data_IF_720496939501
#
_entry.id   IF_720496939501
#
_cell.length_a   1.000
_cell.length_b   1.000
_cell.length_c   1.000
_cell.angle_alpha   90.00
_cell.angle_beta   90.00
_cell.angle_gamma   90.00
#
_symmetry.space_group_name_H-M   'P 1'
#
loop_
_entity.id
_entity.type
_entity.pdbx_description
1 polymer ?
#
# COMPACT_ATOMS: atom_id res chain seq x y z
N UNK A 1 -47.82 13.52 33.97
CA UNK A 1 -47.25 14.32 32.37
C UNK A 1 -45.73 14.51 32.34
N UNK A 2 -45.34 15.77 33.27
CA UNK A 2 -43.76 16.05 33.71
C UNK A 2 -43.15 14.99 33.37
N UNK A 3 -43.05 13.85 34.60
CA UNK A 3 -42.55 12.49 34.52
C UNK A 3 -41.75 11.72 33.23
N UNK A 4 -43.09 11.77 31.84
CA UNK A 4 -42.81 11.18 31.08
C UNK A 4 -42.19 11.70 30.13
N UNK A 5 -42.48 13.48 29.78
CA UNK A 5 -41.48 14.16 29.58
C UNK A 5 -40.11 14.69 29.48
N UNK A 6 -39.92 14.45 30.93
CA UNK A 6 -38.48 14.39 31.08
C UNK A 6 -37.42 13.15 30.78
N UNK A 7 -38.07 12.07 30.67
CA UNK A 7 -37.73 10.47 30.17
C UNK A 7 -37.52 10.61 29.03
N UNK A 8 -38.41 10.97 28.11
CA UNK A 8 -38.61 10.96 27.09
C UNK A 8 -37.40 12.21 26.09
N UNK A 9 -36.75 12.86 26.72
CA UNK A 9 -36.09 14.17 26.91
C UNK A 9 -34.62 13.90 26.62
N UNK A 10 -34.64 13.00 27.65
CA UNK A 10 -32.68 12.31 28.46
C UNK A 10 -32.58 11.04 26.95
N UNK A 11 -33.72 10.26 26.66
CA UNK A 11 -33.50 9.13 26.04
C UNK A 11 -33.47 9.85 24.93
N UNK A 12 -33.64 11.07 24.05
CA UNK A 12 -33.65 11.66 22.63
C UNK A 12 -31.87 12.06 22.81
N UNK A 13 -32.05 12.78 24.02
CA UNK A 13 -30.50 13.83 23.95
C UNK A 13 -29.52 12.63 24.41
N UNK A 14 -29.46 11.33 24.54
CA UNK A 14 -28.52 10.30 24.79
C UNK A 14 -28.79 9.22 23.59
N UNK A 15 -30.00 9.63 22.57
CA UNK A 15 -29.99 8.60 21.31
C UNK A 15 -29.20 9.62 20.26
N UNK A 16 -29.21 11.23 20.29
CA UNK A 16 -28.27 11.86 19.84
C UNK A 16 -27.02 12.00 19.60
N UNK A 17 -26.60 12.13 21.06
CA UNK A 17 -24.98 11.99 21.54
C UNK A 17 -24.31 10.03 21.21
N UNK A 18 -25.67 9.32 20.82
CA UNK A 18 -24.67 7.81 20.88
C UNK A 18 -24.55 8.21 18.58
N UNK A 19 -25.88 9.01 17.89
CA UNK A 19 -25.96 9.43 16.88
C UNK A 19 -24.48 10.33 16.55
N UNK A 20 -24.36 10.87 17.15
CA UNK A 20 -23.17 11.89 16.65
C UNK A 20 -21.72 11.20 17.17
N UNK A 21 -21.33 10.52 18.31
CA UNK A 21 -20.47 9.67 18.36
C UNK A 21 -19.97 9.15 17.38
N UNK A 22 -21.16 8.08 17.12
CA UNK A 22 -20.58 7.29 15.44
C UNK A 22 -19.61 8.42 14.08
N UNK A 23 -20.48 9.59 14.39
CA UNK A 23 -19.89 10.52 12.96
C UNK A 23 -18.13 10.96 13.72
N UNK A 24 -18.12 10.96 14.53
CA UNK A 24 -16.46 11.54 15.14
C UNK A 24 -15.71 10.47 14.95
N UNK A 25 -15.74 9.03 15.16
CA UNK A 25 -14.73 7.88 14.50
C UNK A 25 -14.78 7.76 13.29
N UNK A 26 -15.74 8.44 12.57
CA UNK A 26 -15.83 8.39 10.96
C UNK A 26 -14.67 9.08 10.11
N UNK A 27 -13.96 9.82 11.11
CA UNK A 27 -12.80 10.70 10.62
C UNK A 27 -11.36 10.02 10.78
N UNK A 28 -11.68 9.18 10.95
CA UNK A 28 -10.27 8.04 10.73
C UNK A 28 -9.53 8.26 9.28
N UNK A 29 -8.44 8.68 9.48
CA UNK A 29 -7.94 8.78 8.32
C UNK A 29 -7.76 7.19 7.52
N UNK A 30 -7.89 7.26 6.37
CA UNK A 30 -7.70 5.47 5.33
C UNK A 30 -6.33 5.08 6.08
N UNK A 31 -7.23 4.17 6.20
CA UNK A 31 -5.41 3.14 6.44
C UNK A 31 -5.26 1.89 5.69
N UNK A 32 -3.54 2.13 5.73
CA UNK A 32 -3.07 1.81 4.28
C UNK A 32 -1.82 1.96 4.66
N UNK A 33 -0.50 1.53 3.51
CA UNK A 33 0.75 2.03 3.18
C UNK A 33 0.77 3.19 2.64
N UNK A 34 1.56 4.00 3.10
CA UNK A 34 1.95 5.35 2.25
C UNK A 34 3.28 5.91 1.91
N UNK A 35 3.52 6.61 1.32
CA UNK A 35 4.90 6.60 0.50
C UNK A 35 5.60 5.36 0.15
N UNK A 36 5.25 4.48 0.04
CA UNK A 36 6.19 3.53 -0.20
C UNK A 36 6.66 3.35 -1.99
N UNK A 37 7.74 2.79 -1.89
CA UNK A 37 8.74 1.96 -2.97
C UNK A 37 8.12 1.23 -3.81
N UNK A 38 8.19 1.37 -4.83
CA UNK A 38 7.29 0.34 -5.41
C UNK A 38 7.03 0.38 -7.37
N UNK A 39 6.22 -0.16 -7.47
CA UNK A 39 6.51 -0.28 -9.44
C UNK A 39 4.20 -0.40 -9.74
N UNK A 40 4.28 0.30 -10.75
CA UNK A 40 2.94 -0.22 -11.28
C UNK A 40 3.26 -0.22 -13.07
N UNK A 41 2.54 -0.83 -13.79
CA UNK A 41 3.23 -1.48 -15.37
C UNK A 41 1.43 -0.94 -15.59
N UNK A 42 1.68 -0.29 -17.09
CA UNK A 42 0.03 -0.17 -18.09
C UNK A 42 0.76 -0.37 -19.43
N UNK A 43 -0.20 -0.80 -20.59
CA UNK A 43 -0.07 0.11 -21.62
C UNK A 43 -1.19 1.16 -21.92
N UNK A 44 0.13 2.05 -22.88
CA UNK A 44 0.17 3.64 -22.62
C UNK A 44 -0.91 4.54 -23.25
N UNK A 45 -1.29 3.74 -24.54
CA UNK A 45 -1.80 4.90 -25.64
C UNK A 45 -2.96 4.07 -25.97
N UNK A 46 -4.36 5.17 -26.25
CA UNK A 46 -5.69 4.64 -26.50
C UNK A 46 -5.62 4.19 -28.15
N UNK A 47 -4.69 4.74 -28.79
CA UNK A 47 -4.30 4.18 -30.29
C UNK A 47 -3.68 2.68 -30.10
N UNK A 48 -3.13 2.13 -28.80
CA UNK A 48 -2.82 0.84 -28.94
C UNK A 48 -4.19 -0.25 -28.28
N UNK A 49 -5.07 0.58 -27.62
CA UNK A 49 -6.46 -0.25 -27.47
C UNK A 49 -7.34 -1.51 -28.03
N UNK A 50 -6.29 -1.43 -29.78
CA UNK A 50 -6.68 -2.45 -30.84
C UNK A 50 -5.96 -3.80 -29.97
N UNK A 51 -4.97 -3.26 -29.43
CA UNK A 51 -4.20 -4.33 -29.36
C UNK A 51 -4.88 -5.08 -27.42
N UNK A 52 -5.45 -4.26 -26.92
CA UNK A 52 -5.99 -5.22 -25.53
C UNK A 52 -6.63 -6.10 -25.61
N UNK A 53 -6.06 -6.90 -24.41
CA UNK A 53 -6.29 -8.31 -24.27
C UNK A 53 -6.33 -9.22 -25.37
N UNK A 54 -5.43 -8.72 -26.33
CA UNK A 54 -4.86 -9.52 -27.10
C UNK A 54 -3.60 -10.17 -26.94
N UNK A 55 -2.68 -9.77 -25.89
CA UNK A 55 -1.42 -10.66 -25.59
C UNK A 55 -1.85 -10.89 -23.74
N UNK A 56 -1.39 -12.26 -23.64
CA UNK A 56 -1.34 -12.82 -22.46
C UNK A 56 -0.25 -12.77 -21.69
N UNK A 57 -0.17 -12.73 -20.64
CA UNK A 57 1.01 -12.71 -19.42
C UNK A 57 0.76 -14.58 -19.12
N UNK A 58 1.94 -14.96 -19.39
CA UNK A 58 1.69 -16.29 -19.04
C UNK A 58 2.54 -17.13 -18.11
N UNK A 59 3.74 -16.53 -17.85
CA UNK A 59 4.88 -16.33 -16.96
C UNK A 59 4.93 -15.09 -16.11
N UNK A 60 5.25 -14.69 -15.01
CA UNK A 60 5.51 -13.91 -14.57
C UNK A 60 6.40 -14.13 -12.93
N UNK A 61 8.02 -13.88 -12.96
CA UNK A 61 8.69 -14.35 -11.78
C UNK A 61 9.26 -12.70 -11.14
N UNK A 62 8.72 -12.34 -10.34
CA UNK A 62 9.15 -11.32 -9.62
C UNK A 62 9.85 -11.51 -8.73
N UNK A 63 11.36 -10.62 -9.01
CA UNK A 63 12.88 -11.14 -7.81
C UNK A 63 13.13 -9.81 -7.23
N UNK A 64 13.08 -9.81 -5.52
CA UNK A 64 12.56 -8.22 -4.80
C UNK A 64 14.22 -8.55 -3.91
N UNK A 65 15.06 -7.96 -4.29
CA UNK A 65 16.41 -7.98 -2.94
C UNK A 65 15.59 -6.77 -2.00
N UNK A 66 15.35 -6.70 -0.78
CA UNK A 66 15.41 -6.18 0.17
C UNK A 66 16.60 -5.58 0.80
N UNK A 67 16.97 -4.32 1.02
CA UNK A 67 18.09 -3.27 1.44
C UNK A 67 17.53 -2.43 2.68
N UNK A 68 17.94 -2.24 3.87
CA UNK A 68 18.00 -1.08 4.82
C UNK A 68 17.51 0.63 4.18
N UNK A 69 16.76 0.45 3.41
CA UNK A 69 15.97 2.21 3.15
C UNK A 69 16.00 2.00 1.20
N UNK A 70 16.00 0.90 0.85
CA UNK A 70 15.67 0.21 -0.53
C UNK A 70 15.68 -1.04 -0.97
N UNK A 71 14.73 -1.17 -2.42
CA UNK A 71 15.00 -2.42 -2.85
C UNK A 71 15.09 -2.24 -4.12
N UNK A 72 15.82 -3.83 -5.08
CA UNK A 72 16.15 -4.21 -6.13
C UNK A 72 15.33 -5.21 -6.78
N UNK A 73 15.22 -4.64 -7.88
CA UNK A 73 13.79 -5.35 -8.49
C UNK A 73 14.01 -6.07 -9.82
N UNK A 74 13.81 -7.40 -9.81
CA UNK A 74 13.97 -7.59 -11.04
C UNK A 74 12.66 -8.85 -11.67
N UNK A 75 11.78 -7.93 -13.11
CA UNK A 75 10.56 -8.37 -12.99
C UNK A 75 11.09 -9.15 -14.49
N UNK A 76 10.39 -10.65 -14.39
CA UNK A 76 10.82 -11.57 -15.79
C UNK A 76 9.17 -11.72 -16.27
N UNK A 77 8.78 -11.59 -17.66
CA UNK A 77 7.49 -11.57 -18.15
C UNK A 77 7.68 -12.37 -19.37
N UNK A 78 6.67 -14.12 -19.20
CA UNK A 78 6.74 -13.87 -20.76
C UNK A 78 5.59 -13.60 -21.35
N UNK A 79 5.74 -12.98 -22.31
CA UNK A 79 4.15 -12.88 -23.09
C UNK A 79 3.71 -13.61 -24.31
N UNK A 80 2.92 -13.73 -24.82
CA UNK A 80 2.11 -14.53 -25.83
C UNK A 80 1.31 -13.67 -26.93
N UNK A 81 1.53 -13.37 -27.52
CA UNK A 81 0.56 -12.80 -28.69
C UNK A 81 -0.91 -14.23 -28.85
N UNK A 82 -2.28 -13.70 -28.44
CA UNK A 82 -2.89 -14.90 -28.52
C UNK A 82 -3.41 -14.64 -30.11
N UNK A 83 -3.08 -14.02 -31.31
CA UNK A 83 -3.71 -13.67 -32.44
C UNK A 83 -3.02 -13.97 -33.74
N UNK A 84 -3.83 -14.31 -34.22
CA UNK A 84 -3.01 -14.57 -35.71
C UNK A 84 -2.32 -13.18 -36.32
N UNK A 85 -2.56 -12.09 -36.02
CA UNK A 85 -2.04 -10.70 -36.26
C UNK A 85 -0.88 -10.26 -35.54
N UNK A 86 0.30 -9.46 -36.14
CA UNK A 86 1.18 -9.18 -35.72
C UNK A 86 0.72 -7.86 -35.14
N UNK A 87 1.28 -7.54 -33.75
CA UNK A 87 0.73 -6.68 -32.69
C UNK A 87 2.12 -5.63 -32.57
N UNK A 88 1.55 -4.49 -32.89
CA UNK A 88 2.62 -3.21 -32.28
C UNK A 88 2.11 -2.47 -31.18
N UNK A 89 2.73 -2.27 -29.92
CA UNK A 89 2.33 -1.66 -29.02
C UNK A 89 3.41 -1.10 -27.81
N UNK A 90 3.34 -0.07 -27.58
CA UNK A 90 4.01 0.60 -26.31
C UNK A 90 3.73 0.36 -24.82
N UNK A 91 4.57 0.04 -24.42
CA UNK A 91 4.43 -0.16 -22.79
C UNK A 91 5.28 1.23 -21.64
N UNK A 92 4.66 1.20 -20.82
CA UNK A 92 5.24 1.90 -19.92
C UNK A 92 5.68 1.63 -18.59
N UNK A 93 6.16 2.46 -17.50
CA UNK A 93 6.61 2.02 -16.69
C UNK A 93 6.48 3.53 -15.73
N UNK A 94 5.69 3.97 -15.09
CA UNK A 94 6.13 5.55 -14.52
C UNK A 94 6.94 5.91 -13.55
N UNK A 95 8.03 6.73 -14.01
CA UNK A 95 9.09 6.84 -13.19
C UNK A 95 9.15 7.96 -11.91
N UNK A 96 7.74 8.62 -11.88
CA UNK A 96 7.78 9.12 -10.85
C UNK A 96 5.80 9.39 -10.79
N UNK A 97 5.73 9.65 -9.54
CA UNK A 97 4.12 10.08 -9.22
C UNK A 97 3.57 9.04 -8.18
N UNK A 98 2.18 9.25 -7.66
CA UNK A 98 1.61 8.85 -6.68
C UNK A 98 0.76 7.80 -7.40
N UNK A 99 1.12 6.50 -7.45
CA UNK A 99 -0.12 5.45 -7.53
C UNK A 99 -0.88 5.00 -6.14
N UNK A 100 -2.33 4.70 -6.12
CA UNK A 100 -2.74 4.49 -5.26
C UNK A 100 -3.72 3.39 -5.79
N UNK A 101 -3.90 1.95 -4.74
CA UNK A 101 -3.97 0.77 -5.28
C UNK A 101 -5.31 0.25 -3.87
N UNK A 102 -5.20 -1.29 -3.69
CA UNK A 102 -6.32 -1.38 -2.75
C UNK A 102 -7.37 -1.37 -2.16
N UNK A 103 -7.93 -2.22 -1.65
CA UNK A 103 -9.33 -2.00 -1.45
C UNK A 103 -9.89 -1.67 -0.09
N UNK A 104 -10.05 -2.12 0.65
CA UNK A 104 -9.94 -1.52 2.40
C UNK A 104 -8.92 -0.72 2.36
N UNK A 105 -7.77 -1.46 2.54
CA UNK A 105 -6.51 -0.75 3.05
C UNK A 105 -5.74 -0.34 1.41
N UNK A 106 -5.78 1.54 1.65
CA UNK A 106 -4.59 1.84 0.69
C UNK A 106 -3.62 1.60 0.99
N UNK A 107 -2.80 1.56 -0.95
CA UNK A 107 -1.60 0.72 -0.96
C UNK A 107 -1.26 2.44 -2.24
N UNK A 108 -0.95 3.14 -1.22
CA UNK A 108 -0.24 4.02 -1.99
C UNK A 108 1.60 4.12 -2.62
N UNK A 109 2.02 4.24 -3.64
CA UNK A 109 2.80 4.07 -4.25
C UNK A 109 3.54 5.33 -4.14
N UNK A 110 4.79 5.70 -3.88
CA UNK A 110 5.26 7.44 -4.34
C UNK A 110 6.63 6.49 -4.79
N UNK A 111 6.54 6.90 -6.40
CA UNK A 111 7.49 6.81 -6.95
C UNK A 111 8.78 8.20 -7.30
N UNK A 112 9.35 8.57 -6.33
CA UNK A 112 10.22 9.87 -6.73
C UNK A 112 10.60 9.89 -7.58
N UNK A 113 11.50 8.61 -7.75
CA UNK A 113 12.51 8.24 -8.89
C UNK A 113 12.81 6.69 -9.19
N UNK A 114 12.00 6.04 -9.67
CA UNK A 114 12.51 4.85 -10.59
C UNK A 114 13.65 4.61 -10.81
N UNK A 115 14.83 4.45 -10.10
CA UNK A 115 16.28 5.04 -10.36
C UNK A 115 16.58 3.27 -11.33
N UNK A 116 17.58 4.18 -12.34
CA UNK A 116 18.19 3.02 -13.09
C UNK A 116 17.25 1.76 -13.91
N UNK A 117 16.74 2.43 -14.26
CA UNK A 117 15.50 1.20 -15.05
C UNK A 117 16.24 0.97 -16.20
N UNK A 118 16.31 -0.15 -16.42
CA UNK A 118 16.21 -1.21 -17.76
C UNK A 118 15.41 -2.09 -18.25
N UNK A 119 15.59 -2.02 -19.40
CA UNK A 119 14.15 -2.95 -19.82
C UNK A 119 15.14 -3.75 -21.22
N UNK A 120 14.87 -5.32 -20.84
CA UNK A 120 15.38 -6.33 -21.61
C UNK A 120 14.66 -7.29 -22.47
N UNK A 121 14.58 -7.35 -23.95
CA UNK A 121 13.54 -8.11 -24.63
C UNK A 121 14.24 -9.21 -25.05
N UNK A 122 14.12 -9.75 -26.07
CA UNK A 122 14.85 -11.00 -27.20
C UNK A 122 16.14 -11.12 -26.70
N UNK A 123 16.78 -10.93 -25.27
CA UNK A 123 18.06 -10.91 -24.97
C UNK A 123 18.93 -9.55 -25.43
N UNK A 124 17.81 -8.61 -26.16
CA UNK A 124 18.58 -7.39 -26.03
C UNK A 124 18.23 -6.23 -25.06
N UNK A 125 19.14 -5.34 -24.60
CA UNK A 125 18.76 -4.36 -24.32
C UNK A 125 17.71 -2.85 -24.94
N UNK A 126 16.64 -2.64 -24.35
CA UNK A 126 16.03 -1.63 -24.75
C UNK A 126 16.54 -0.59 -25.05
N UNK A 127 16.04 0.55 -26.06
CA UNK A 127 16.17 1.89 -26.05
C UNK A 127 15.10 2.50 -25.38
N UNK A 128 14.86 2.89 -24.09
CA UNK A 128 13.70 3.46 -23.33
C UNK A 128 13.81 4.95 -23.79
N UNK A 129 12.75 5.76 -23.85
CA UNK A 129 12.00 6.88 -24.27
C UNK A 129 11.19 7.52 -23.30
N UNK A 130 11.84 8.15 -22.46
CA UNK A 130 11.26 9.38 -21.34
C UNK A 130 10.12 9.88 -22.16
N UNK A 131 8.48 9.93 -21.65
CA UNK A 131 7.51 11.31 -22.20
C UNK A 131 6.66 10.97 -20.88
N UNK A 132 5.83 12.21 -21.27
CA UNK A 132 5.25 13.32 -20.35
C UNK A 132 4.00 12.42 -20.53
N UNK A 133 2.81 11.96 -19.31
CA UNK A 133 1.66 10.91 -19.36
C UNK A 133 0.96 11.73 -17.93
N UNK A 134 1.09 12.73 -17.56
CA UNK A 134 0.21 13.85 -16.40
C UNK A 134 -1.11 12.91 -16.19
N UNK A 135 -2.09 12.97 -17.29
CA UNK A 135 -3.17 11.87 -17.05
C UNK A 135 -2.95 10.87 -16.55
N UNK A 136 -2.10 9.82 -16.98
CA UNK A 136 -2.15 8.59 -16.56
C UNK A 136 -1.56 8.60 -14.67
N UNK A 137 -1.47 9.85 -13.78
CA UNK A 137 -1.08 9.75 -12.65
C UNK A 137 -2.37 9.69 -11.70
N UNK A 138 -2.54 8.92 -10.89
CA UNK A 138 -3.62 9.08 -10.11
C UNK A 138 -4.02 10.30 -8.94
N UNK A 139 -2.68 11.55 -8.67
CA UNK A 139 -3.10 12.24 -8.06
C UNK A 139 -3.78 13.58 -8.22
N UNK A 140 -5.12 13.45 -7.53
CA UNK A 140 -6.29 14.24 -8.18
C UNK A 140 -5.71 15.64 -7.25
N UNK A 141 -4.47 15.86 -6.47
CA UNK A 141 -4.44 16.60 -5.35
C UNK A 141 -3.26 17.45 -5.66
N UNK A 142 -2.32 16.99 -6.14
CA UNK A 142 -0.81 17.31 -6.86
C UNK A 142 -0.94 17.56 -8.01
N UNK A 143 -0.89 18.83 -8.94
CA UNK A 143 -0.67 19.58 -10.16
C UNK A 143 1.05 18.91 -9.97
N UNK A 144 1.65 18.23 -9.94
CA UNK A 144 2.91 18.08 -10.37
C UNK A 144 3.61 17.38 -11.30
N UNK A 145 3.76 18.59 -11.94
CA UNK A 145 3.81 18.30 -13.96
C UNK A 145 5.28 18.04 -13.54
N UNK A 146 5.66 16.81 -13.59
CA UNK A 146 6.98 16.57 -13.43
C UNK A 146 7.27 16.40 -15.22
N UNK A 147 8.17 17.19 -16.07
CA UNK A 147 8.42 17.10 -17.34
C UNK A 147 8.89 15.53 -17.63
N UNK A 148 8.41 14.32 -18.19
CA UNK A 148 8.54 13.22 -18.45
C UNK A 148 8.33 12.51 -17.19
N UNK A 149 7.16 11.74 -16.87
CA UNK A 149 7.15 10.69 -16.22
C UNK A 149 7.07 9.25 -16.36
N UNK A 150 7.25 8.97 -17.11
CA UNK A 150 7.11 7.55 -18.21
C UNK A 150 8.32 6.89 -18.63
N UNK A 151 8.85 5.80 -18.33
CA UNK A 151 10.00 5.37 -19.43
C UNK A 151 9.03 4.21 -20.46
N UNK A 152 8.92 4.37 -21.50
CA UNK A 152 8.29 4.22 -22.67
C UNK A 152 9.55 2.98 -23.67
N UNK A 153 8.84 1.71 -24.07
CA UNK A 153 9.44 1.11 -25.11
C UNK A 153 8.01 0.93 -25.85
N UNK A 154 8.74 0.05 -26.86
CA UNK A 154 8.02 -0.54 -28.06
C UNK A 154 7.91 -1.66 -28.11
N UNK A 155 7.21 -2.56 -28.26
CA UNK A 155 6.54 -4.09 -28.27
C UNK A 155 6.30 -4.46 -29.86
N UNK A 156 6.88 -5.41 -30.51
CA UNK A 156 6.76 -6.00 -31.35
C UNK A 156 6.49 -7.61 -31.50
N UNK A 157 5.39 -7.88 -31.66
CA UNK A 157 4.85 -9.10 -31.86
C UNK A 157 4.63 -9.61 -33.13
N UNK A 158 5.29 -10.90 -33.50
CA UNK A 158 4.59 -11.49 -35.03
C UNK A 158 3.32 -12.38 -34.25
N UNK A 159 2.53 -12.48 -34.91
CA UNK A 159 1.34 -14.00 -34.79
C UNK A 159 1.73 -15.04 -33.82
N UNK A 160 1.26 -15.24 -32.80
CA UNK A 160 1.27 -16.25 -31.69
C UNK A 160 2.47 -16.35 -31.54
N UNK A 161 3.31 -15.48 -31.40
CA UNK A 161 4.64 -15.39 -30.96
C UNK A 161 5.01 -15.16 -29.41
N UNK A 162 5.65 -15.82 -28.51
CA UNK A 162 5.63 -15.19 -27.29
C UNK A 162 7.11 -14.85 -27.21
N UNK A 163 7.64 -13.82 -26.38
CA UNK A 163 8.19 -13.30 -25.82
C UNK A 163 8.72 -12.89 -24.47
N UNK A 164 10.16 -12.84 -24.01
CA UNK A 164 10.21 -12.97 -22.77
C UNK A 164 10.43 -11.32 -22.12
N UNK A 165 10.24 -10.57 -21.50
CA UNK A 165 10.70 -9.71 -21.37
C UNK A 165 11.21 -9.17 -19.71
N UNK A 166 12.30 -8.35 -19.43
CA UNK A 166 12.66 -8.49 -18.16
C UNK A 166 13.10 -7.02 -17.95
N UNK A 167 12.88 -6.39 -16.81
CA UNK A 167 12.73 -5.55 -16.18
C UNK A 167 13.32 -4.77 -14.76
N UNK A 168 13.95 -3.97 -14.90
CA UNK A 168 15.41 -3.88 -13.69
C UNK A 168 15.11 -2.07 -12.94
N UNK A 169 14.91 -2.23 -12.01
CA UNK A 169 15.41 -0.96 -11.20
C UNK A 169 15.45 -0.88 -9.62
N UNK A 170 15.63 0.29 -9.11
CA UNK A 170 16.35 0.37 -7.84
C UNK A 170 15.21 1.23 -7.24
N UNK A 171 14.52 1.28 -6.04
CA UNK A 171 13.51 1.68 -5.75
C UNK A 171 13.82 2.52 -4.13
N UNK A 172 13.50 3.79 -3.89
CA UNK A 172 13.51 4.07 -2.46
C UNK A 172 12.19 3.21 -1.38
N UNK A 173 12.54 2.50 -0.50
CA UNK A 173 11.84 2.25 0.59
C UNK A 173 11.64 3.01 1.91
N UNK A 174 12.56 3.73 1.76
CA UNK A 174 12.86 4.44 3.06
C UNK A 174 11.19 5.32 3.89
N UNK A 175 10.47 6.56 2.82
CA UNK A 175 9.76 7.12 3.20
C UNK A 175 8.67 6.61 3.77
N UNK A 176 8.11 5.27 3.53
CA UNK A 176 6.86 5.00 4.23
C UNK A 176 5.99 4.93 5.26
N UNK A 177 4.77 5.49 5.56
CA UNK A 177 3.93 5.25 6.74
C UNK A 177 2.99 4.31 6.29
N UNK A 178 3.05 3.29 7.68
CA UNK A 178 1.79 2.47 8.04
C UNK A 178 0.63 3.33 8.47
N UNK A 179 -0.39 3.33 8.83
CA UNK A 179 -1.56 4.45 9.02
C UNK A 179 -2.80 3.17 9.52
N UNK A 180 -2.74 3.36 10.62
CA UNK A 180 -4.54 2.96 11.11
C UNK A 180 -5.48 3.52 11.95
N UNK A 181 -5.90 4.38 11.29
CA UNK A 181 -6.80 5.30 12.09
C UNK A 181 -6.07 6.20 12.46
N UNK A 182 -5.70 6.88 13.43
CA UNK A 182 -5.55 7.75 14.34
C UNK A 182 -3.67 7.67 14.58
N UNK A 183 -3.20 6.08 14.52
CA UNK A 183 -1.97 5.25 14.10
C UNK A 183 -1.40 5.94 13.20
N UNK A 184 0.11 6.47 12.97
CA UNK A 184 1.03 5.97 11.96
C UNK A 184 2.24 6.00 12.66
N UNK A 185 2.59 4.99 12.04
CA UNK A 185 4.44 4.52 11.86
C UNK A 185 5.04 4.38 10.91
N UNK A 186 6.19 4.47 10.46
CA UNK A 186 7.59 5.24 10.24
C UNK A 186 8.22 3.88 9.71
N UNK A 187 8.36 3.25 8.94
CA UNK A 187 8.63 1.77 8.44
C UNK A 187 9.33 1.63 6.77
N UNK A 188 10.55 0.81 6.78
CA UNK A 188 10.70 0.80 4.90
C UNK A 188 9.61 -0.37 4.48
N UNK A 189 9.11 0.81 3.09
CA UNK A 189 8.30 -0.37 2.11
C UNK A 189 8.05 -0.57 0.85
N UNK A 190 8.27 -1.65 0.74
CA UNK A 190 8.06 -1.96 -0.79
C UNK A 190 6.54 -2.68 -1.66
N UNK A 191 6.10 -2.04 -2.43
CA UNK A 191 4.54 -2.18 -2.82
C UNK A 191 4.82 -2.60 -4.65
N UNK A 192 4.53 -4.09 -4.79
CA UNK A 192 3.88 -4.19 -6.17
C UNK A 192 2.19 -4.26 -6.27
N UNK A 193 2.55 -3.39 -6.88
CA UNK A 193 1.05 -3.25 -7.84
C UNK A 193 0.33 -4.14 -8.76
N UNK A 194 0.26 -5.32 -8.48
CA UNK A 194 -0.29 -6.29 -9.63
C UNK A 194 -1.35 -5.97 -10.07
N UNK A 195 -2.38 -5.25 -9.49
CA UNK A 195 -4.15 -4.86 -10.36
C UNK A 195 -3.70 -4.49 -11.58
N UNK A 196 -2.67 -3.16 -11.87
CA UNK A 196 -2.24 -3.20 -12.81
C UNK A 196 -2.29 -4.01 -14.36
N UNK A 197 -1.89 -5.30 -14.44
CA UNK A 197 -2.21 -6.43 -14.77
C UNK A 197 -3.48 -6.33 -15.23
N UNK A 198 -4.76 -6.03 -15.19
CA UNK A 198 -5.45 -6.67 -15.34
C UNK A 198 -6.08 -5.85 -16.99
N UNK A 199 -4.54 -4.99 -17.47
CA UNK A 199 -4.96 -5.02 -18.95
C UNK A 199 -4.81 -5.95 -20.13
N UNK A 200 -3.77 -6.83 -19.57
CA UNK A 200 -3.41 -7.92 -20.18
C UNK A 200 -4.87 -9.05 -20.48
N UNK A 201 -4.54 -9.99 -21.32
CA UNK A 201 -5.50 -11.02 -21.68
C UNK A 201 -5.25 -11.56 -20.80
N UNK A 202 -6.77 -12.13 -19.66
CA UNK A 202 -6.73 -12.85 -18.11
C UNK A 202 -7.50 -14.67 -18.85
N UNK A 203 -6.36 -15.46 -17.94
CA UNK A 203 -6.08 -14.91 -16.84
C UNK A 203 -4.15 -14.92 -17.00
N UNK A 204 -3.51 -14.60 -15.97
CA UNK A 204 -2.33 -14.65 -15.84
C UNK A 204 -2.01 -16.13 -15.20
N UNK A 205 -1.36 -17.13 -16.19
CA UNK A 205 -0.92 -18.46 -16.21
C UNK A 205 -0.50 -18.83 -15.04
N UNK A 206 0.76 -18.08 -14.60
CA UNK A 206 1.66 -18.53 -12.87
C UNK A 206 1.93 -17.47 -12.76
N UNK A 207 2.34 -17.21 -11.30
CA UNK A 207 3.14 -15.84 -10.77
C UNK A 207 3.98 -16.50 -10.21
N UNK A 208 5.44 -15.85 -9.97
CA UNK A 208 6.33 -16.39 -8.83
C UNK A 208 7.11 -15.20 -8.50
N UNK A 209 6.86 -15.14 -6.54
CA UNK A 209 7.34 -13.81 -6.23
C UNK A 209 8.50 -14.18 -5.26
N UNK A 210 9.58 -13.84 -5.34
CA UNK A 210 10.60 -14.19 -4.56
C UNK A 210 11.34 -12.84 -3.63
N UNK A 211 11.32 -12.56 -2.41
CA UNK A 211 11.72 -11.88 -1.89
C UNK A 211 13.42 -11.95 -0.70
N UNK A 212 14.54 -11.62 -1.05
CA UNK A 212 15.50 -12.14 -0.29
C UNK A 212 15.61 -10.71 0.62
N UNK A 213 16.15 -11.37 1.75
CA UNK A 213 16.72 -10.45 3.02
C UNK A 213 18.33 -10.08 2.65
N UNK A 214 18.60 -8.87 2.42
CA UNK A 214 20.07 -8.24 2.50
C UNK A 214 20.50 -7.34 3.17
N UNK A 215 21.79 -7.39 3.27
CA UNK A 215 22.74 -6.16 4.03
C UNK A 215 22.43 -6.82 5.82
N UNK A 216 22.13 -7.98 6.28
CA UNK A 216 22.07 -8.75 7.42
C UNK A 216 20.56 -8.51 7.95
N UNK A 217 19.69 -7.67 6.78
CA UNK A 217 18.11 -8.23 7.18
C UNK A 217 17.42 -9.85 7.55
N UNK A 218 16.77 -9.97 8.45
CA UNK A 218 16.76 -11.18 9.25
C UNK A 218 15.13 -11.08 8.99
N UNK A 219 14.64 -12.18 9.63
CA UNK A 219 13.20 -12.15 9.59
C UNK A 219 12.27 -11.45 10.35
N UNK A 220 12.80 -10.94 12.01
CA UNK A 220 12.37 -10.58 12.69
C UNK A 220 12.44 -8.83 12.51
N UNK A 221 13.02 -8.83 10.82
CA UNK A 221 13.32 -6.98 10.31
C UNK A 221 11.97 -6.82 9.91
N UNK A 222 11.25 -8.04 9.90
CA UNK A 222 9.97 -7.87 8.69
C UNK A 222 9.01 -7.79 8.89
N UNK A 223 8.13 -6.55 9.24
CA UNK A 223 6.72 -6.30 10.03
C UNK A 223 5.73 -7.42 9.30
N UNK A 224 5.99 -7.31 8.27
CA UNK A 224 4.70 -8.00 7.79
C UNK A 224 4.89 -8.15 5.59
N UNK A 225 4.37 -9.01 5.72
CA UNK A 225 4.29 -9.31 3.93
C UNK A 225 2.64 -9.78 3.66
N UNK A 226 2.49 -8.71 2.27
CA UNK A 226 0.63 -9.62 2.04
C UNK A 226 0.69 -10.53 1.55
N UNK A 227 -0.90 -11.78 2.14
CA UNK A 227 -1.01 -13.05 1.86
C UNK A 227 -1.71 -13.79 0.97
N UNK A 228 -1.12 -12.80 0.11
CA UNK A 228 -2.07 -13.54 -1.10
C UNK A 228 -1.65 -14.08 -1.86
N UNK A 229 -0.36 -14.69 -1.53
CA UNK A 229 0.46 -15.63 -2.45
C UNK A 229 1.27 -16.89 -1.78
N UNK A 230 0.65 -17.05 -0.16
CA UNK A 230 1.40 -18.24 0.60
C UNK A 230 2.53 -18.52 0.49
N UNK A 231 3.10 -16.92 1.38
CA UNK A 231 4.19 -17.07 1.08
C UNK A 231 5.51 -18.04 1.78
N UNK A 232 6.17 -18.58 2.13
CA UNK A 232 7.18 -19.59 2.80
C UNK A 232 8.77 -19.09 2.82
N UNK A 233 9.13 -19.62 3.73
CA UNK A 233 11.02 -19.50 3.53
C UNK A 233 11.59 -19.76 3.85
N UNK A 234 12.69 -19.94 3.39
CA UNK A 234 14.06 -20.11 3.43
C UNK A 234 15.13 -20.20 4.20
N UNK A 235 15.83 -20.28 4.93
CA UNK A 235 16.73 -19.87 5.75
C UNK A 235 18.22 -19.49 5.55
N UNK A 236 18.50 -20.32 4.84
CA UNK A 236 19.98 -20.60 3.57
C UNK A 236 20.22 -19.29 2.75
N UNK A 237 18.90 -19.07 2.07
CA UNK A 237 19.19 -17.93 0.85
C UNK A 237 18.42 -16.78 1.68
N UNK A 238 17.89 -16.99 3.05
CA UNK A 238 17.15 -15.62 3.62
C UNK A 238 15.77 -15.29 2.34
N UNK A 239 15.40 -15.99 2.09
CA UNK A 239 14.20 -15.74 1.02
C UNK A 239 13.05 -16.29 1.28
N UNK A 240 11.82 -15.21 0.67
CA UNK A 240 10.44 -15.81 0.96
C UNK A 240 10.11 -15.88 -0.76
N UNK A 241 9.74 -16.98 -0.71
CA UNK A 241 8.95 -17.66 -1.90
C UNK A 241 7.94 -17.73 -1.86
N UNK A 242 6.50 -16.99 -3.01
CA UNK A 242 5.35 -17.32 -2.84
C UNK A 242 4.73 -17.73 -4.43
N UNK A 243 3.43 -17.86 -4.38
CA UNK A 243 3.36 -18.55 -5.83
C UNK A 243 1.61 -18.40 -6.17
N UNK A 244 1.20 -18.14 -7.40
CA UNK A 244 -0.42 -18.08 -7.80
C UNK A 244 -0.43 -18.38 -8.98
N UNK A 245 -1.48 -19.03 -9.68
CA UNK A 245 -1.68 -19.22 -10.46
C UNK A 245 -2.81 -19.73 -11.23
N UNK A 246 -3.37 -19.34 -12.66
CA UNK A 246 -4.74 -18.73 -13.15
C UNK A 246 -4.82 -18.20 -12.53
N UNK A 247 -4.81 -16.73 -12.19
CA UNK A 247 -5.00 -15.86 -11.64
C UNK A 247 -5.69 -14.27 -12.54
N UNK A 248 -6.53 -13.61 -11.77
CA UNK A 248 -6.79 -11.77 -12.82
C UNK A 248 -6.72 -11.36 -11.11
N UNK A 249 -5.60 -10.69 -11.36
CA UNK A 249 -5.06 -9.59 -10.46
C UNK A 249 -5.88 -8.53 -10.18
N UNK A 250 -6.71 -8.49 -8.70
CA UNK A 250 -7.49 -7.29 -8.19
C UNK A 250 -6.68 -6.70 -6.76
N UNK A 251 -7.21 -5.55 -6.22
CA UNK A 251 -6.20 -5.15 -5.40
C UNK A 251 -5.78 -5.81 -4.22
N UNK A 252 -6.31 -6.79 -3.83
CA UNK A 252 -5.82 -7.91 -2.70
C UNK A 252 -4.96 -8.71 -3.13
N UNK A 253 -4.88 -9.10 -4.66
CA UNK A 253 -3.39 -9.75 -4.99
C UNK A 253 -2.36 -8.39 -4.88
N UNK A 254 -2.05 -7.50 -4.62
CA UNK A 254 -0.89 -6.64 -4.31
C UNK A 254 0.23 -7.16 -3.57
N UNK A 255 1.39 -7.37 -4.06
CA UNK A 255 2.19 -7.70 -2.70
C UNK A 255 2.39 -6.31 -1.72
N UNK A 256 2.93 -6.21 -0.61
CA UNK A 256 3.00 -5.11 -0.31
C UNK A 256 3.88 -6.15 0.96
N UNK A 257 5.21 -5.40 1.22
CA UNK A 257 6.07 -5.98 2.64
C UNK A 257 6.79 -4.20 3.40
N UNK A 258 6.41 -4.64 4.36
CA UNK A 258 6.68 -3.43 5.26
C UNK A 258 7.56 -3.86 6.30
N UNK A 259 8.76 -3.55 6.40
CA UNK A 259 9.86 -4.04 7.02
C UNK A 259 11.29 -2.84 7.55
N UNK A 260 11.56 -3.22 8.10
CA UNK A 260 12.99 -2.33 8.92
C UNK A 260 12.36 -1.11 9.36
N UNK A 261 13.04 -0.45 10.35
CA UNK A 261 12.72 0.89 10.53
C UNK A 261 13.11 1.92 9.89
N UNK A 262 12.48 2.92 9.92
CA UNK A 262 12.92 3.93 8.80
C UNK A 262 14.47 5.21 9.68
N UNK A 263 15.26 5.70 8.50
CA UNK A 263 16.60 6.11 8.42
C UNK A 263 15.94 7.36 8.25
N UNK A 264 16.41 8.25 9.21
CA UNK A 264 16.26 9.65 8.76
C UNK A 264 17.52 10.17 7.99
N UNK A 265 19.16 9.39 8.20
CA UNK A 265 19.66 9.80 7.66
C UNK A 265 20.39 9.20 6.37
N UNK A 266 19.33 8.19 6.07
CA UNK A 266 19.91 7.81 4.71
C UNK A 266 19.66 8.16 3.68
N UNK A 267 20.66 7.77 2.70
CA UNK A 267 21.05 8.73 1.42
C UNK A 267 20.76 7.61 0.42
N UNK A 268 19.98 7.75 -0.59
CA UNK A 268 19.40 7.26 -1.78
C UNK A 268 20.32 7.02 -2.78
N UNK A 269 21.16 7.86 -3.07
CA UNK A 269 22.20 8.08 -4.13
C UNK A 269 23.07 7.31 -3.77
N UNK A 270 23.19 7.28 -2.42
CA UNK A 270 24.47 6.11 -2.34
C UNK A 270 24.11 4.61 -3.18
N UNK A 271 23.01 4.34 -2.95
CA UNK A 271 22.91 2.79 -3.55
C UNK A 271 22.86 3.25 -4.77
N UNK A 272 22.65 4.09 -5.85
CA UNK A 272 22.50 3.97 -7.06
C UNK A 272 23.66 4.09 -7.35
N UNK A 273 24.96 4.40 -6.68
CA UNK A 273 26.13 4.33 -6.93
C UNK A 273 27.16 2.62 -7.77
N UNK A 274 26.17 1.75 -6.99
CA UNK A 274 26.25 0.68 -7.17
C UNK A 274 25.62 -0.41 -7.80
N UNK A 275 24.68 0.58 -8.84
CA UNK A 275 23.76 -0.18 -9.56
C UNK A 275 23.59 -1.69 -10.26
N UNK A 276 25.23 -1.21 -11.23
CA UNK A 276 25.70 -2.54 -11.81
C UNK A 276 25.85 -4.17 -10.91
N UNK A 277 26.57 -3.72 -9.71
CA UNK A 277 26.71 -4.85 -8.60
C UNK A 277 25.68 -5.30 -8.07
N UNK A 278 24.33 -4.42 -7.60
CA UNK A 278 23.27 -4.71 -7.54
C UNK A 278 22.40 -5.69 -8.17
N UNK A 279 22.58 -5.33 -9.90
CA UNK A 279 21.64 -5.86 -10.94
C UNK A 279 22.53 -7.07 -11.45
N UNK A 280 23.77 -7.19 -11.39
CA UNK A 280 24.59 -8.68 -11.83
C UNK A 280 24.07 -9.42 -9.96
N UNK A 281 23.75 -9.10 -9.06
CA UNK A 281 23.27 -10.12 -7.57
C UNK A 281 22.02 -10.27 -7.83
N UNK A 282 21.39 -9.68 -8.17
CA UNK A 282 19.69 -10.22 -8.41
C UNK A 282 19.78 -10.89 -9.87
N UNK A 283 20.18 -10.75 -10.83
CA UNK A 283 20.84 -11.93 -11.58
C UNK A 283 20.97 -12.87 -11.54
N UNK A 284 22.43 -13.00 -10.37
CA UNK A 284 22.75 -14.45 -9.87
C UNK A 284 21.57 -15.15 -8.57
N UNK A 285 20.80 -14.30 -8.44
CA UNK A 285 19.35 -14.62 -7.75
C UNK A 285 18.59 -15.43 -8.69
N UNK A 286 18.23 -14.83 -9.71
CA UNK A 286 17.39 -14.73 -10.37
C UNK A 286 17.69 -16.57 -11.65
N UNK A 287 18.71 -16.70 -11.79
CA UNK A 287 19.17 -17.79 -12.28
C UNK A 287 19.68 -18.99 -11.90
N UNK A 288 19.61 -18.85 -10.54
CA UNK A 288 19.46 -20.11 -9.26
C UNK A 288 18.70 -20.92 -9.59
N UNK A 289 18.09 -22.31 -8.98
CA UNK A 289 17.23 -23.07 -8.97
C UNK A 289 16.08 -22.90 -7.76
N UNK A 290 15.82 -21.66 -7.66
CA UNK A 290 14.96 -21.24 -6.55
C UNK A 290 13.78 -21.95 -6.05
N UNK A 291 12.93 -22.59 -7.45
CA UNK A 291 12.07 -23.75 -7.21
C UNK A 291 12.80 -25.11 -6.69
N UNK A 292 13.78 -25.45 -6.81
CA UNK A 292 13.74 -26.86 -6.34
C UNK A 292 14.54 -26.62 -4.60
N UNK A 293 14.53 -25.16 -3.85
CA UNK A 293 15.04 -24.82 -2.75
C UNK A 293 14.10 -25.47 -1.57
N UNK A 294 14.32 -26.08 -0.04
CA UNK A 294 13.76 -26.36 0.79
C UNK A 294 13.07 -25.23 1.34
N UNK A 295 11.37 -24.65 1.80
CA UNK A 295 10.72 -23.71 2.20
C UNK A 295 10.40 -24.41 3.41
N UNK A 296 10.11 -23.86 4.38
CA UNK A 296 9.49 -24.14 5.89
C UNK A 296 8.11 -22.82 5.87
N UNK A 297 7.05 -23.14 6.45
CA UNK A 297 6.32 -22.49 6.39
C UNK A 297 7.01 -21.58 7.82
N UNK A 298 6.96 -20.04 7.93
CA UNK A 298 6.96 -18.99 8.62
C UNK A 298 5.58 -17.82 9.25
N UNK A 299 5.73 -17.76 9.94
CA UNK A 299 5.00 -16.93 10.96
C UNK A 299 5.00 -15.05 10.39
N UNK A 300 4.30 -14.81 9.06
CA UNK A 300 4.75 -13.46 8.50
C UNK A 300 3.24 -12.25 8.98
N UNK A 301 4.14 -11.38 9.60
CA UNK A 301 3.34 -10.54 10.22
C UNK A 301 2.29 -9.70 9.22
N UNK A 302 0.91 -9.11 9.84
CA UNK A 302 0.35 -8.11 9.00
C UNK A 302 1.18 -6.39 8.56
N UNK A 303 0.99 -6.36 7.12
CA UNK A 303 2.17 -5.25 6.29
C UNK A 303 1.49 -3.81 7.08
N UNK A 304 -0.02 -4.20 7.40
CA UNK A 304 -1.03 -3.03 7.59
C UNK A 304 -1.22 -2.76 9.13
N UNK A 305 -0.49 -3.46 9.95
CA UNK A 305 -0.59 -3.39 11.34
C UNK A 305 -0.17 -2.10 11.82
N UNK A 306 -0.43 -1.46 12.69
CA UNK A 306 0.34 0.04 13.46
C UNK A 306 -0.25 -0.46 14.91
N UNK A 307 0.62 -0.57 15.94
CA UNK A 307 0.63 -0.59 17.35
C UNK A 307 0.00 1.06 17.71
N UNK A 308 -1.43 -0.03 18.61
CA UNK A 308 -2.30 1.09 19.03
C UNK A 308 -1.37 1.90 20.11
N UNK A 309 -0.88 3.02 19.99
CA UNK A 309 -0.39 4.01 20.91
C UNK A 309 -1.46 4.96 22.02
N UNK A 310 -1.46 5.50 23.01
CA UNK A 310 -2.20 6.08 23.83
C UNK A 310 -2.40 7.72 23.16
N UNK A 311 -1.48 8.11 22.62
CA UNK A 311 -1.29 9.42 21.61
C UNK A 311 -2.14 9.05 20.64
N UNK A 312 -1.99 7.83 19.72
CA UNK A 312 -2.84 7.57 18.90
C UNK A 312 -4.46 7.62 18.86
N UNK A 313 -4.80 7.04 20.14
CA UNK A 313 -6.07 7.13 20.74
C UNK A 313 -6.32 8.10 21.14
N UNK A 314 -5.72 9.49 21.19
CA UNK A 314 -5.94 10.70 22.09
C UNK A 314 -6.91 11.76 21.32
N UNK A 315 -6.85 12.10 20.02
CA UNK A 315 -7.05 12.30 18.83
C UNK A 315 -9.07 12.10 19.19
N UNK A 316 -8.80 11.01 19.33
CA UNK A 316 -10.64 10.18 19.41
C UNK A 316 -11.00 10.61 20.91
N UNK A 317 -10.02 10.47 21.96
CA UNK A 317 -10.20 10.77 23.54
C UNK A 317 -10.85 11.97 23.68
N UNK A 318 -9.97 13.65 22.80
CA UNK A 318 -10.10 14.12 23.18
C UNK A 318 -11.69 14.84 22.57
N UNK A 319 -12.15 14.34 20.95
CA UNK A 319 -13.06 14.64 20.51
C UNK A 319 -14.62 14.02 20.99
N UNK A 320 -14.56 12.40 22.07
CA UNK A 320 -15.33 12.49 22.71
C UNK A 320 -15.32 13.25 23.85
N UNK A 321 -14.16 14.18 24.35
CA UNK A 321 -13.88 14.22 25.77
C UNK A 321 -15.00 15.76 25.30
N UNK A 322 -14.88 16.57 23.86
CA UNK A 322 -14.93 17.75 23.79
C UNK A 322 -16.68 17.89 23.77
N UNK A 323 -17.37 16.53 23.02
CA UNK A 323 -18.71 15.91 22.46
C UNK A 323 -19.57 15.82 23.48
N UNK A 324 -19.11 15.07 24.84
CA UNK A 324 -19.52 14.59 25.85
C UNK A 324 -19.24 16.31 27.04
N UNK A 325 -18.52 16.94 27.23
CA UNK A 325 -17.89 17.73 27.94
C UNK A 325 -19.45 18.46 28.50
N UNK A 326 -19.91 19.08 27.19
CA UNK A 326 -21.62 19.86 27.46
C UNK A 326 -22.82 19.55 28.44
N UNK A 327 -23.09 18.21 28.03
CA UNK A 327 -23.65 17.19 28.67
C UNK A 327 -23.49 17.10 29.84
N UNK A 328 -21.81 16.84 30.60
CA UNK A 328 -21.85 16.24 31.85
C UNK A 328 -21.70 17.54 33.00
N UNK A 329 -21.42 19.20 31.86
CA UNK A 329 -21.41 20.14 32.62
C UNK A 329 -22.82 20.68 33.10
N UNK A 330 -23.41 20.33 32.01
CA UNK A 330 -25.06 20.68 32.16
C UNK A 330 -25.56 19.77 33.27
N UNK A 331 -25.74 18.62 33.23
CA UNK A 331 -25.83 17.16 34.23
C UNK A 331 -25.50 18.11 35.90
N UNK A 332 -24.27 18.43 35.79
CA UNK A 332 -23.49 18.95 37.19
C UNK A 332 -24.66 19.98 37.39
N UNK A 333 -24.46 21.22 36.63
CA UNK A 333 -25.70 22.31 36.62
C UNK A 333 -27.19 21.84 37.48
N UNK A 334 -27.83 21.22 36.50
CA UNK A 334 -29.52 20.50 36.80
C UNK A 334 -28.93 19.93 38.52
N UNK A 335 -27.80 19.40 38.99
CA UNK A 335 -27.21 18.84 39.88
C UNK A 335 -27.83 19.58 40.98
N UNK A 336 -27.17 20.16 41.00
CA UNK A 336 -26.44 22.11 41.94
C UNK A 336 -27.79 22.48 42.24
N UNK A 337 -28.72 22.77 41.02
CA UNK A 337 -30.18 23.77 40.74
C UNK A 337 -30.88 22.38 41.86
N UNK A 338 -30.89 21.65 41.87
CA UNK A 338 -32.08 20.51 42.38
C UNK A 338 -31.32 20.57 44.13
N UNK A 339 -30.08 20.43 44.15
CA UNK A 339 -29.78 20.36 45.45
C UNK A 339 -29.97 21.99 46.58
N UNK A 340 -29.52 23.20 45.69
CA UNK A 340 -29.81 24.43 45.72
C UNK A 340 -31.57 24.40 46.43
N UNK A 341 -32.53 24.19 45.56
CA UNK A 341 -33.94 24.08 45.82
C UNK A 341 -33.90 23.44 47.03
N UNK A 342 -33.41 21.97 47.07
CA UNK A 342 -34.05 21.00 48.28
C UNK A 342 -33.22 21.84 49.63
N UNK A 343 -32.12 22.39 49.43
CA UNK A 343 -31.28 22.81 50.33
C UNK A 343 -32.80 24.38 51.10
N UNK A 344 -33.07 24.91 50.26
CA UNK A 344 -33.79 26.02 50.55
C UNK A 344 -35.07 26.32 51.16
N UNK A 345 -35.36 24.86 50.32
CA UNK A 345 -37.05 24.17 51.09
C UNK A 345 -36.80 23.65 52.38
N UNK A 346 -35.79 23.25 52.80
CA UNK A 346 -35.30 22.92 53.80
C UNK A 346 -34.99 24.04 55.07
N UNK A 347 -34.62 25.24 54.34
CA UNK A 347 -34.74 26.31 55.64
C UNK A 347 -35.94 27.18 55.65
N UNK A 348 -36.55 27.27 54.54
CA UNK A 348 -38.08 27.94 54.84
C UNK A 348 -39.14 26.91 55.37
N UNK A 349 -38.64 25.56 55.24
CA UNK A 349 -39.48 24.74 56.63
C UNK A 349 -39.21 24.83 57.84
N UNK A 350 -38.04 25.14 58.42
CA UNK A 350 -37.39 25.29 59.94
C UNK A 350 -37.85 26.76 59.78
N UNK A 351 -37.94 27.80 59.22
CA UNK A 351 -38.14 29.50 59.32
C UNK A 351 -39.91 29.44 59.75
N UNK A 352 -40.84 28.22 59.11
CA UNK A 352 -42.18 28.56 59.52
C UNK A 352 -42.34 27.32 60.57
N UNK A 353 -41.48 27.23 61.21
CA UNK A 353 -41.41 26.52 62.64
C UNK A 353 -41.06 27.32 64.18
N UNK A 354 -40.25 28.19 63.91
CA UNK A 354 -40.74 29.29 64.75
C UNK A 354 -41.66 30.51 64.59
#
# INVERSE_FOLDING_TARGET
>A
MKTIVHKFLVTALFLIAVATSQKVFANAAQPGVWNAGGTVFTMLYPEDSLTFKKVQMVEEKIYIQLYKGYAVVKGTYLFRNTTKDKLNFKMGYPINGIYYGGDIELNEVVLDSLSSFKVKAKNQWLSLLPESHPELNNDNSSAVPSDDNWMVWQMNFAPEESQTVEVYFVVNTNNAKVRKGYNTESHNAFIYLLESGSVWKNPIEKGSFYVQLMDGLTTENINGISQGFGFRYNETHKLYAGAKTNFSPTPKDNLVVTYYEHNEHFVFEKALLQTENLFSKIDEMSQSALETLTYTDVQIGDPYKVESTFWGAFPGLLTLFVVFAPFIIGFIAVVIIIWAIFKWRRIRRKNKRM
#
